data_IF_879944363585
#
_entry.id   IF_879944363585
#
_cell.length_a   1.000
_cell.length_b   1.000
_cell.length_c   1.000
_cell.angle_alpha   90.00
_cell.angle_beta   90.00
_cell.angle_gamma   90.00
#
_symmetry.space_group_name_H-M   'P 1'
#
loop_
_entity.id
_entity.type
_entity.pdbx_description
1 polymer ?
#
# COMPACT_ATOMS: atom_id res chain seq x y z
N UNK A 1 0.19 22.14 10.75
CA UNK A 1 -1.11 20.83 10.22
C UNK A 1 -0.18 19.64 9.95
N UNK A 2 -0.64 18.81 11.21
CA UNK A 2 0.20 17.44 11.15
C UNK A 2 -0.58 16.33 11.49
N UNK A 3 -1.33 15.34 10.86
CA UNK A 3 -2.31 14.38 11.16
C UNK A 3 -2.01 13.30 10.01
N UNK A 4 -1.32 12.58 10.51
CA UNK A 4 -0.36 11.55 10.17
C UNK A 4 -1.41 9.83 10.63
N UNK A 5 -2.71 10.42 10.13
CA UNK A 5 -3.76 9.62 10.59
C UNK A 5 -4.30 8.66 9.17
N UNK A 6 -3.11 7.51 8.97
CA UNK A 6 -3.82 6.79 7.84
C UNK A 6 -4.55 6.05 8.34
N UNK A 7 -5.70 5.88 7.87
CA UNK A 7 -7.38 5.30 8.13
C UNK A 7 -6.97 3.94 7.26
N UNK A 8 -7.28 2.60 7.96
CA UNK A 8 -7.30 1.11 8.05
C UNK A 8 -8.03 1.08 6.94
N UNK A 9 -8.95 2.02 6.32
CA UNK A 9 -9.16 1.55 4.61
C UNK A 9 -8.63 2.18 3.39
N UNK A 10 -7.83 3.65 3.56
CA UNK A 10 -6.77 4.17 2.90
C UNK A 10 -5.07 3.18 2.77
N UNK A 11 -5.05 2.46 4.07
CA UNK A 11 -3.74 1.39 3.78
C UNK A 11 -4.33 0.28 3.00
N UNK A 12 -5.58 -0.20 3.15
CA UNK A 12 -6.04 -1.36 2.11
C UNK A 12 -6.04 -1.16 1.03
N UNK A 13 -6.62 0.05 0.97
CA UNK A 13 -6.60 0.33 -0.72
C UNK A 13 -5.63 0.57 -1.56
N UNK A 14 -4.13 1.36 -0.99
CA UNK A 14 -3.30 1.48 -1.61
C UNK A 14 -2.42 0.06 -1.64
N UNK A 15 -2.82 -0.88 -0.86
CA UNK A 15 -2.12 -2.28 -1.04
C UNK A 15 -3.35 -2.56 -2.24
N UNK A 16 -4.12 -2.90 -2.40
CA UNK A 16 -5.02 -3.34 -3.74
C UNK A 16 -4.92 -2.75 -4.66
N UNK A 17 -4.62 -1.34 -4.78
CA UNK A 17 -4.36 -0.62 -6.27
C UNK A 17 -2.38 -1.17 -6.43
N UNK A 18 -1.65 -0.95 -5.41
CA UNK A 18 -0.36 -1.96 -5.87
C UNK A 18 -0.54 -2.89 -6.18
N UNK A 19 -1.51 -3.91 -5.77
CA UNK A 19 -1.21 -5.36 -6.44
C UNK A 19 -2.25 -5.50 -7.95
N UNK A 20 -3.19 -4.37 -8.03
CA UNK A 20 -3.91 -4.50 -9.20
C UNK A 20 -2.90 -4.10 -10.22
N UNK A 21 -2.30 -2.70 -10.14
CA UNK A 21 -1.50 -2.03 -11.07
C UNK A 21 -0.31 -3.05 -11.58
N UNK A 22 0.42 -3.80 -10.78
CA UNK A 22 1.45 -4.90 -10.84
C UNK A 22 0.63 -6.58 -11.30
N UNK A 23 -0.56 -6.05 -11.11
CA UNK A 23 -1.04 -7.57 -12.15
C UNK A 23 -1.82 -7.06 -13.35
N UNK A 24 -2.92 -6.15 -13.51
CA UNK A 24 -3.37 -5.72 -14.70
C UNK A 24 -2.89 -4.68 -15.62
N UNK A 25 -1.88 -4.26 -14.96
CA UNK A 25 -1.21 -2.98 -15.90
C UNK A 25 0.12 -3.14 -16.34
N UNK A 26 1.05 -3.82 -15.56
CA UNK A 26 2.11 -4.09 -15.45
C UNK A 26 2.48 -5.10 -16.80
N UNK A 27 3.29 -4.61 -17.30
CA UNK A 27 3.87 -5.91 -18.12
C UNK A 27 3.83 -7.17 -17.78
N UNK A 28 3.27 -8.39 -18.39
CA UNK A 28 2.61 -10.01 -18.01
C UNK A 28 3.59 -10.16 -17.23
N UNK A 29 3.79 -10.68 -16.31
CA UNK A 29 4.85 -11.19 -15.58
C UNK A 29 4.01 -13.22 -15.29
N UNK A 30 5.15 -14.22 -15.44
CA UNK A 30 4.83 -15.55 -15.16
C UNK A 30 4.47 -15.47 -13.64
N UNK A 31 5.02 -14.97 -13.18
CA UNK A 31 4.88 -15.41 -11.49
C UNK A 31 4.42 -13.60 -10.36
N UNK A 32 3.47 -12.92 -11.01
CA UNK A 32 2.71 -11.79 -10.41
C UNK A 32 3.10 -11.83 -9.20
N UNK A 33 3.16 -10.62 -7.97
CA UNK A 33 3.43 -10.93 -6.69
C UNK A 33 1.75 -10.08 -6.08
N UNK A 34 0.98 -11.39 -5.31
CA UNK A 34 -0.48 -10.90 -4.72
C UNK A 34 -0.71 -11.08 -3.18
N UNK A 35 0.85 -11.44 -2.25
CA UNK A 35 0.69 -11.28 -1.03
C UNK A 35 1.79 -10.78 -0.44
N UNK A 36 2.03 -10.20 0.94
CA UNK A 36 2.53 -9.06 1.01
C UNK A 36 2.76 -9.84 2.76
N UNK A 37 4.38 -9.38 2.92
CA UNK A 37 5.04 -9.82 4.51
C UNK A 37 5.17 -7.99 4.70
N UNK A 38 4.67 -8.28 6.07
CA UNK A 38 5.23 -6.93 7.09
C UNK A 38 6.18 -7.41 7.88
N UNK A 39 7.14 -6.37 7.03
CA UNK A 39 8.62 -6.69 7.39
C UNK A 39 9.16 -5.28 8.54
N UNK A 40 10.64 -5.26 9.04
CA UNK A 40 10.50 -4.43 10.16
C UNK A 40 10.77 -3.52 9.91
N UNK A 41 10.56 -2.65 8.76
CA UNK A 41 10.78 -1.46 8.41
C UNK A 41 9.06 -0.60 8.02
N UNK A 42 8.28 -1.37 8.49
CA UNK A 42 6.85 -1.22 8.78
C UNK A 42 7.11 -0.17 9.41
N UNK A 43 6.12 1.02 9.71
CA UNK A 43 5.77 2.09 10.65
C UNK A 43 5.42 1.56 11.78
N UNK A 44 5.67 1.39 12.90
CA UNK A 44 5.30 0.95 14.01
C UNK A 44 3.44 1.06 14.47
N UNK A 45 3.33 2.25 14.05
CA UNK A 45 1.68 2.81 14.08
C UNK A 45 0.49 2.01 13.02
N UNK A 46 1.35 1.71 11.92
CA UNK A 46 0.84 0.75 11.13
C UNK A 46 0.11 -0.35 11.69
N UNK A 47 1.03 -1.41 12.91
CA UNK A 47 0.80 -2.58 13.15
C UNK A 47 -0.74 -2.54 13.41
N UNK A 48 -1.24 -1.91 14.57
CA UNK A 48 -2.50 -1.99 15.18
C UNK A 48 -3.66 -1.97 13.99
N UNK A 49 -3.24 -1.06 12.71
CA UNK A 49 -4.53 -0.98 11.94
C UNK A 49 -3.97 -2.45 10.62
N UNK A 50 -3.07 -2.58 10.32
CA UNK A 50 -3.18 -4.00 9.91
C UNK A 50 -3.42 -5.01 11.21
N UNK A 51 -3.58 -5.24 12.44
CA UNK A 51 -4.27 -6.13 13.09
C UNK A 51 -5.70 -6.42 12.85
N UNK A 52 -6.21 -4.89 13.37
CA UNK A 52 -7.78 -4.78 13.12
C UNK A 52 -8.18 -4.85 11.84
N UNK A 53 -7.43 -4.93 10.74
CA UNK A 53 -7.52 -5.72 9.44
C UNK A 53 -7.96 -6.74 9.17
N UNK A 54 -6.74 -7.54 9.64
CA UNK A 54 -7.08 -9.08 9.87
C UNK A 54 -8.43 -9.43 10.66
N UNK A 55 -8.39 -8.52 12.22
CA UNK A 55 -9.31 -9.46 12.93
C UNK A 55 -11.12 -8.84 12.14
N UNK A 56 -10.89 -8.21 11.01
CA UNK A 56 -12.14 -7.80 10.28
C UNK A 56 -12.56 -8.44 9.13
N UNK A 57 -11.34 -9.34 8.82
CA UNK A 57 -11.37 -9.92 7.68
C UNK A 57 -11.11 -9.45 6.12
N UNK A 58 -10.20 -8.32 6.38
CA UNK A 58 -10.17 -7.64 5.34
C UNK A 58 -8.72 -8.08 4.68
N UNK A 59 -7.95 -8.74 5.61
CA UNK A 59 -6.81 -9.46 5.16
C UNK A 59 -6.95 -11.03 5.79
N UNK A 60 -5.92 -11.52 4.82
CA UNK A 60 -6.04 -13.30 5.34
C UNK A 60 -4.42 -13.16 5.08
N UNK A 61 -4.27 -14.05 6.73
CA UNK A 61 -2.84 -14.71 6.76
C UNK A 61 -2.86 -16.05 5.94
N UNK A 62 -1.75 -15.86 5.17
CA UNK A 62 -1.09 -16.93 4.27
C UNK A 62 -0.41 -18.04 5.02
N UNK A 63 0.47 -17.44 6.63
CA UNK A 63 1.34 -18.59 6.86
C UNK A 63 0.60 -19.23 7.40
N UNK A 64 1.63 -21.13 7.79
CA UNK A 64 1.03 -22.11 8.35
C UNK A 64 1.80 -21.51 9.98
N UNK A 65 0.19 -21.37 10.40
CA UNK A 65 0.38 -21.10 12.13
C UNK A 65 1.32 -22.80 12.66
N UNK A 66 2.48 -22.56 12.85
CA UNK A 66 2.72 -23.72 13.96
C UNK A 66 2.72 -23.67 15.25
N UNK A 67 1.70 -22.43 15.98
CA UNK A 67 0.91 -22.54 17.39
C UNK A 67 -0.50 -21.37 17.31
N UNK A 68 -1.23 -22.13 17.46
CA UNK A 68 -2.84 -21.13 17.29
C UNK A 68 -2.76 -20.07 17.84
N UNK A 69 -1.96 -19.51 18.26
CA UNK A 69 -1.62 -18.08 19.16
C UNK A 69 -1.14 -16.82 18.29
N UNK A 70 -1.85 -15.88 17.74
CA UNK A 70 -1.16 -14.42 17.34
C UNK A 70 -0.76 -13.91 17.80
N UNK A 71 0.78 -13.99 18.01
CA UNK A 71 1.79 -13.11 18.91
C UNK A 71 2.64 -12.44 17.93
N UNK A 72 2.41 -11.89 16.75
CA UNK A 72 2.72 -10.78 16.23
C UNK A 72 2.81 -10.78 14.49
N UNK A 73 2.03 -9.60 13.68
CA UNK A 73 1.76 -8.94 13.01
C UNK A 73 2.99 -9.26 11.67
N UNK A 74 4.33 -8.76 12.46
CA UNK A 74 5.64 -9.22 11.66
C UNK A 74 5.85 -9.96 11.58
N UNK A 75 6.54 -9.97 10.20
CA UNK A 75 7.10 -11.57 9.44
C UNK A 75 6.31 -12.19 9.06
N UNK A 76 5.05 -12.06 9.02
CA UNK A 76 4.21 -12.71 8.51
C UNK A 76 3.65 -12.50 6.97
N UNK A 77 2.78 -13.40 6.41
CA UNK A 77 2.85 -13.06 5.25
C UNK A 77 0.93 -13.00 4.93
N UNK A 78 0.85 -12.07 4.68
CA UNK A 78 -0.88 -11.24 4.32
C UNK A 78 -1.48 -11.65 3.09
N UNK A 79 -2.86 -11.74 2.54
CA UNK A 79 -3.30 -11.00 1.55
C UNK A 79 -4.47 -10.28 1.40
N UNK A 80 -4.90 -9.83 0.37
CA UNK A 80 -6.42 -9.27 0.70
C UNK A 80 -7.64 -10.51 0.61
N UNK A 81 -8.29 -10.15 1.09
CA UNK A 81 -9.10 -11.27 1.29
C UNK A 81 -10.63 -11.30 -0.18
N UNK A 82 -10.48 -12.41 -0.71
CA UNK A 82 -11.37 -12.43 -1.94
C UNK A 82 -12.30 -11.71 -1.76
N UNK A 83 -13.40 -11.22 -0.65
CA UNK A 83 -14.23 -10.85 -0.71
C UNK A 83 -14.21 -9.11 -1.55
N UNK A 84 -12.83 -8.33 -1.22
CA UNK A 84 -12.53 -7.30 -1.55
C UNK A 84 -11.68 -7.11 -3.11
N UNK A 85 -11.63 -8.73 -3.41
CA UNK A 85 -10.52 -8.89 -4.37
C UNK A 85 -11.13 -8.44 -5.91
N UNK A 86 -12.70 -9.14 -6.24
CA UNK A 86 -13.51 -8.09 -7.23
C UNK A 86 -13.53 -7.08 -6.90
N UNK A 87 -13.62 -5.71 -6.21
CA UNK A 87 -13.64 -4.29 -5.96
C UNK A 87 -12.34 -3.86 -6.41
N UNK A 88 -11.43 -5.03 -6.24
CA UNK A 88 -9.95 -4.07 -6.59
C UNK A 88 -9.20 -5.03 -7.58
N UNK A 89 -10.31 -5.94 -8.55
CA UNK A 89 -9.72 -6.30 -9.31
C UNK A 89 -8.33 -7.55 -9.98
N UNK A 90 -8.32 -8.17 -8.29
CA UNK A 90 -6.80 -9.16 -8.16
C UNK A 90 -7.80 -10.30 -8.78
N UNK A 91 -6.67 -11.48 -9.22
CA UNK A 91 -6.70 -12.75 -9.81
C UNK A 91 -7.28 -13.26 -7.96
N UNK A 92 -7.98 -14.05 -7.92
CA UNK A 92 -8.36 -15.32 -7.05
C UNK A 92 -7.33 -16.06 -6.66
N UNK A 93 -6.12 -15.87 -7.65
CA UNK A 93 -5.07 -17.19 -6.82
C UNK A 93 -4.08 -16.41 -5.85
N UNK A 94 -3.48 -17.42 -5.09
CA UNK A 94 -2.57 -17.28 -4.15
C UNK A 94 -1.23 -17.06 -5.12
N UNK A 95 -0.51 -15.61 -4.83
CA UNK A 95 0.34 -15.39 -5.48
C UNK A 95 1.68 -15.25 -4.73
N UNK A 96 2.85 -15.03 -5.02
CA UNK A 96 3.85 -14.89 -4.32
C UNK A 96 4.04 -13.18 -3.59
N UNK A 97 4.90 -13.46 -2.79
CA UNK A 97 4.82 -12.37 -1.64
C UNK A 97 5.77 -11.05 -1.91
N UNK A 98 5.74 -10.02 -1.53
CA UNK A 98 7.12 -8.75 -1.75
C UNK A 98 6.36 -8.35 -0.11
N UNK A 99 7.78 -7.47 0.12
CA UNK A 99 7.74 -6.56 1.27
C UNK A 99 6.76 -5.52 1.52
N UNK A 100 6.12 -5.06 2.73
CA UNK A 100 5.20 -4.51 2.94
C UNK A 100 5.65 -3.28 2.25
N UNK A 101 6.86 -2.84 3.43
CA UNK A 101 7.69 -1.29 3.02
C UNK A 101 7.88 -1.10 1.60
N UNK A 102 8.67 -1.87 0.41
CA UNK A 102 8.54 -1.75 -0.45
C UNK A 102 7.45 -1.11 -1.29
N UNK A 103 5.77 -1.58 -0.96
CA UNK A 103 4.47 -0.89 -1.39
C UNK A 103 4.83 -0.01 -0.93
N UNK A 104 4.44 0.47 -0.01
CA UNK A 104 5.07 2.12 0.91
C UNK A 104 5.68 2.75 0.59
N UNK A 105 6.60 2.89 0.07
CA UNK A 105 8.25 3.43 -0.48
C UNK A 105 7.54 4.10 -1.77
N UNK A 106 6.79 2.84 -2.57
CA UNK A 106 6.19 3.12 -4.40
C UNK A 106 4.79 4.05 -4.46
N UNK A 107 4.43 4.40 -2.97
CA UNK A 107 3.22 5.49 -3.05
C UNK A 107 3.99 6.62 -2.42
N UNK A 108 4.77 6.81 -1.83
CA UNK A 108 5.46 8.05 -0.93
C UNK A 108 7.13 8.59 -2.11
N UNK A 109 6.78 7.69 -3.53
CA UNK A 109 8.20 7.97 -4.33
C UNK A 109 6.93 8.55 -5.44
N UNK A 110 5.88 8.32 -5.41
CA UNK A 110 4.80 8.84 -6.52
C UNK A 110 4.16 10.18 -5.79
N UNK A 111 3.93 10.11 -4.79
CA UNK A 111 3.92 11.08 -4.10
C UNK A 111 4.75 12.43 -4.65
N UNK A 112 5.95 12.36 -4.18
CA UNK A 112 7.30 13.41 -4.13
C UNK A 112 7.25 13.61 -5.70
N UNK A 113 7.37 12.97 -6.49
CA UNK A 113 6.92 12.94 -7.90
C UNK A 113 6.29 14.11 -8.62
N UNK A 114 4.63 14.32 -7.67
CA UNK A 114 3.40 14.53 -7.76
C UNK A 114 3.78 16.30 -7.72
N UNK A 115 4.30 16.20 -6.09
CA UNK A 115 4.58 17.39 -5.53
C UNK A 115 5.64 17.92 -5.88
N UNK A 116 6.67 17.67 -6.55
CA UNK A 116 7.83 18.64 -7.54
C UNK A 116 7.42 19.15 -8.33
N UNK A 117 6.57 18.34 -9.42
CA UNK A 117 5.87 18.84 -10.69
C UNK A 117 4.69 20.36 -10.46
N UNK A 118 3.73 19.74 -9.51
CA UNK A 118 3.14 21.04 -8.79
C UNK A 118 3.87 22.41 -8.33
N UNK A 119 5.16 21.99 -7.65
CA UNK A 119 6.01 23.05 -6.75
C UNK A 119 6.88 24.00 -8.57
N UNK A 120 7.12 23.16 -9.38
CA UNK A 120 7.99 23.90 -10.54
C UNK A 120 6.34 24.46 -11.48
N UNK A 121 5.77 23.74 -11.97
CA UNK A 121 4.57 25.25 -12.17
C UNK A 121 3.91 26.13 -11.48
N UNK A 122 4.25 26.12 -9.74
CA UNK A 122 4.00 27.32 -9.14
C UNK A 122 5.42 28.52 -9.10
N UNK A 123 6.42 27.52 -9.34
CA UNK A 123 7.42 28.71 -9.40
C UNK A 123 7.20 29.60 -10.91
N UNK A 124 7.00 29.01 -11.82
CA UNK A 124 6.41 29.57 -12.69
C UNK A 124 5.23 30.80 -12.92
N UNK A 125 4.34 30.50 -12.03
CA UNK A 125 3.45 31.24 -11.90
C UNK A 125 3.69 32.61 -10.63
N UNK A 126 4.76 33.29 -10.45
CA UNK A 126 5.19 34.02 -9.34
C UNK A 126 5.69 35.55 -10.00
N UNK A 127 5.77 35.27 -11.44
CA UNK A 127 6.67 36.43 -12.17
C UNK A 127 6.21 37.54 -12.86
N UNK A 128 4.79 37.80 -12.84
CA UNK A 128 3.98 38.10 -13.46
C UNK A 128 2.88 39.16 -12.46
N UNK A 129 3.31 39.10 -11.78
CA UNK A 129 2.27 40.54 -10.57
C UNK A 129 3.30 41.28 -10.24
N UNK A 130 4.48 42.10 -11.24
CA UNK A 130 4.70 43.19 -10.45
C UNK A 130 4.99 43.80 -11.76
N UNK A 131 4.54 44.70 -12.65
CA UNK A 131 4.41 45.77 -13.72
C UNK A 131 3.29 46.86 -13.48
N UNK A 132 3.46 47.91 -13.72
CA UNK A 132 1.63 48.53 -13.49
C UNK A 132 1.56 48.74 -12.03
N UNK A 133 1.61 49.73 -11.32
CA UNK A 133 1.70 51.42 -10.99
C UNK A 133 2.53 51.43 -10.17
#
# INVERSE_FOLDING_TARGET
MHSDDKHMYQLIADIGKYFYTRIVIDNFSADPKGTFIVDDKVDANLIPLISSAVDCGALIMCTPQKSGLRTSVRGQRFRISFMLAPQMKLPLRTLPPIALSTILDSYAKQNRTYTNELSLFKFWGDEDENTIN
#
